data_IF_835350849273
#
_entry.id   IF_835350849273
#
_cell.length_a   1.000
_cell.length_b   1.000
_cell.length_c   1.000
_cell.angle_alpha   90.00
_cell.angle_beta   90.00
_cell.angle_gamma   90.00
#
_symmetry.space_group_name_H-M   'P 1'
#
loop_
_entity.id
_entity.type
_entity.pdbx_description
1 polymer ?
#
# COMPACT_ATOMS: atom_id res chain seq x y z
N UNK A 1 48.33 -10.38 -28.36
CA UNK A 1 46.93 -10.19 -28.74
C UNK A 1 46.04 -10.64 -28.14
N UNK A 2 46.16 -11.79 -27.97
CA UNK A 2 44.10 -12.32 -27.58
C UNK A 2 44.92 -12.11 -25.91
N UNK A 3 45.47 -12.06 -25.02
CA UNK A 3 44.99 -11.53 -24.24
C UNK A 3 44.35 -10.18 -23.89
N UNK A 4 44.19 -9.36 -24.99
CA UNK A 4 44.08 -7.83 -24.48
C UNK A 4 42.43 -7.73 -24.81
N UNK A 5 42.25 -8.74 -26.37
CA UNK A 5 40.94 -8.77 -26.26
C UNK A 5 40.27 -9.45 -25.13
N UNK A 6 40.52 -10.55 -24.62
CA UNK A 6 39.99 -11.23 -23.57
C UNK A 6 39.56 -10.14 -22.39
N UNK A 7 40.73 -9.60 -22.16
CA UNK A 7 40.37 -8.41 -20.71
C UNK A 7 39.25 -7.14 -21.33
N UNK A 8 39.23 -7.04 -22.66
CA UNK A 8 38.09 -6.07 -22.98
C UNK A 8 36.88 -6.78 -23.13
N UNK A 9 36.90 -7.49 -23.53
CA UNK A 9 35.41 -8.80 -23.40
C UNK A 9 34.52 -8.96 -21.94
N UNK A 10 35.96 -9.08 -20.85
CA UNK A 10 35.35 -9.75 -19.60
C UNK A 10 35.42 -8.02 -19.06
N UNK A 11 35.62 -6.81 -18.93
CA UNK A 11 35.65 -5.87 -19.15
C UNK A 11 34.30 -5.52 -19.25
N UNK A 12 33.58 -5.44 -20.21
CA UNK A 12 32.53 -5.02 -20.89
C UNK A 12 31.34 -5.93 -20.43
N UNK A 13 31.82 -7.17 -20.27
CA UNK A 13 30.47 -7.92 -19.45
C UNK A 13 30.21 -7.99 -17.81
N UNK A 14 31.20 -7.43 -17.21
CA UNK A 14 31.27 -6.71 -15.69
C UNK A 14 30.59 -5.47 -15.95
N UNK A 15 30.59 -4.44 -16.40
CA UNK A 15 30.21 -3.16 -17.04
C UNK A 15 28.22 -3.43 -17.16
N UNK A 16 28.03 -4.16 -18.37
CA UNK A 16 27.08 -5.15 -18.76
C UNK A 16 26.28 -5.23 -17.25
N UNK A 17 27.01 -6.26 -16.86
CA UNK A 17 26.54 -6.74 -15.21
C UNK A 17 25.94 -5.85 -13.97
N UNK A 18 26.97 -4.83 -14.04
CA UNK A 18 26.81 -3.93 -12.87
C UNK A 18 26.17 -2.72 -12.83
N UNK A 19 25.78 -2.11 -14.39
CA UNK A 19 25.12 -1.28 -15.21
C UNK A 19 23.73 -1.32 -15.36
N UNK A 20 23.10 -2.50 -15.39
CA UNK A 20 21.50 -2.43 -15.61
C UNK A 20 21.11 -1.20 -14.82
N UNK A 21 20.06 -0.72 -15.51
CA UNK A 21 19.30 0.79 -14.42
C UNK A 21 18.55 -0.65 -14.01
N UNK A 22 18.52 -0.58 -12.24
CA UNK A 22 17.37 -0.82 -11.67
C UNK A 22 15.78 -0.05 -12.21
N UNK A 23 15.23 -0.62 -13.23
CA UNK A 23 14.17 0.05 -13.51
C UNK A 23 13.27 0.36 -12.17
N UNK A 24 12.83 1.36 -11.90
CA UNK A 24 12.39 1.68 -10.84
C UNK A 24 11.12 1.94 -11.14
N UNK A 25 9.73 0.85 -10.96
CA UNK A 25 8.76 0.96 -11.15
C UNK A 25 7.55 2.11 -10.81
N UNK A 26 7.71 3.45 -11.51
CA UNK A 26 7.13 4.36 -10.70
C UNK A 26 5.64 3.96 -10.58
N UNK A 27 5.11 3.35 -11.21
CA UNK A 27 3.87 3.11 -11.35
C UNK A 27 3.34 2.66 -10.04
N UNK A 28 3.96 1.77 -9.47
CA UNK A 28 3.41 0.65 -8.00
C UNK A 28 4.02 1.78 -7.02
N UNK A 29 4.76 2.77 -6.54
CA UNK A 29 5.36 3.76 -6.42
C UNK A 29 3.97 4.97 -6.03
N UNK A 30 3.41 5.61 -6.76
CA UNK A 30 2.13 6.42 -6.74
C UNK A 30 1.12 5.80 -6.09
N UNK A 31 0.69 4.25 -6.94
CA UNK A 31 -0.46 4.22 -6.39
C UNK A 31 -0.41 3.40 -4.57
N UNK A 32 0.85 3.25 -4.34
CA UNK A 32 1.19 2.46 -2.83
C UNK A 32 0.92 3.90 -2.09
N UNK A 33 1.60 5.03 -2.45
CA UNK A 33 1.49 6.51 -1.60
C UNK A 33 -0.10 6.65 -1.49
N UNK A 34 -1.05 6.20 -2.68
CA UNK A 34 -2.15 6.98 -2.61
C UNK A 34 -2.95 5.70 -1.66
N UNK A 35 -2.57 4.63 -1.76
CA UNK A 35 -3.32 3.91 -0.40
C UNK A 35 -2.75 4.48 0.95
N UNK A 36 -1.50 4.41 1.24
CA UNK A 36 -1.00 4.78 2.63
C UNK A 36 -1.67 6.58 3.01
N UNK A 37 -1.88 7.13 2.04
CA UNK A 37 -2.79 8.20 1.85
C UNK A 37 -4.11 7.79 2.49
N UNK A 38 -4.86 6.76 2.09
CA UNK A 38 -6.40 6.57 2.19
C UNK A 38 -5.98 6.32 3.40
N UNK A 39 -5.65 5.27 4.10
CA UNK A 39 -5.30 4.55 5.04
C UNK A 39 -5.54 5.43 6.26
N UNK A 40 -4.60 6.53 5.88
CA UNK A 40 -4.16 7.70 7.23
C UNK A 40 -5.52 8.30 7.20
N UNK A 41 -6.64 8.31 6.10
CA UNK A 41 -7.73 9.34 6.22
C UNK A 41 -8.61 8.31 6.92
N UNK A 42 -8.64 7.09 6.51
CA UNK A 42 -9.99 6.12 7.70
C UNK A 42 -9.58 5.72 9.37
N UNK A 43 -8.34 6.24 9.28
CA UNK A 43 -7.84 6.70 11.29
C UNK A 43 -8.30 7.84 11.57
N UNK A 44 -8.03 8.60 10.50
CA UNK A 44 -8.69 9.97 11.18
C UNK A 44 -9.82 10.78 11.18
N UNK A 45 -10.51 9.95 10.19
CA UNK A 45 -12.88 9.56 10.36
C UNK A 45 -12.56 8.48 11.59
N UNK A 46 -11.77 7.57 12.24
CA UNK A 46 -12.92 7.25 12.96
C UNK A 46 -11.95 7.96 14.49
N UNK A 47 -10.56 8.34 14.45
CA UNK A 47 -10.48 9.61 15.54
C UNK A 47 -11.40 10.38 15.82
N UNK A 48 -12.03 11.27 14.77
CA UNK A 48 -12.68 12.20 14.89
C UNK A 48 -14.19 11.87 15.21
N UNK A 49 -14.83 10.57 14.63
CA UNK A 49 -15.94 10.21 14.43
C UNK A 49 -16.19 9.05 16.14
N UNK A 50 -15.06 8.68 16.35
CA UNK A 50 -14.73 7.31 17.09
C UNK A 50 -15.46 5.88 16.59
N UNK A 51 -15.86 6.17 15.82
CA UNK A 51 -16.61 4.83 15.00
C UNK A 51 -16.29 5.28 13.84
N UNK A 52 -16.20 4.15 12.57
CA UNK A 52 -16.54 4.63 11.30
C UNK A 52 -16.81 2.92 10.81
N UNK A 53 -18.27 3.19 9.86
CA UNK A 53 -18.04 1.92 9.52
C UNK A 53 -17.92 1.58 7.49
N UNK A 54 -18.14 1.07 6.75
CA UNK A 54 -17.69 0.75 5.77
C UNK A 54 -18.00 2.08 4.75
N UNK A 55 -19.78 2.30 4.61
CA UNK A 55 -20.50 3.56 4.02
C UNK A 55 -19.74 4.96 4.66
N UNK A 56 -19.51 4.93 5.44
CA UNK A 56 -18.28 6.28 6.12
C UNK A 56 -17.59 6.34 4.79
N UNK A 57 -16.25 5.39 4.60
CA UNK A 57 -15.10 5.27 3.94
C UNK A 57 -15.74 5.32 2.72
N UNK A 58 -16.49 4.97 2.14
CA UNK A 58 -16.73 4.99 0.81
C UNK A 58 -17.42 6.24 0.42
N UNK A 59 -17.93 6.78 1.48
CA UNK A 59 -18.64 8.29 1.16
C UNK A 59 -17.48 9.59 1.28
N UNK A 60 -16.19 9.06 2.86
CA UNK A 60 -15.34 10.15 2.23
C UNK A 60 -14.25 9.54 1.33
N UNK A 61 -14.41 9.16 0.79
CA UNK A 61 -12.71 8.59 0.02
C UNK A 61 -13.56 9.01 -1.57
N UNK A 62 -14.79 8.54 -1.65
CA UNK A 62 -15.35 8.37 -2.92
C UNK A 62 -14.75 6.52 -3.78
N UNK A 63 -14.77 6.07 -2.95
CA UNK A 63 -14.39 4.70 -3.72
C UNK A 63 -15.99 3.82 -2.78
N UNK A 64 -15.57 2.23 -3.82
CA UNK A 64 -16.29 1.55 -3.72
C UNK A 64 -16.32 0.36 -2.59
N UNK A 65 -17.69 0.02 -2.07
CA UNK A 65 -17.70 -0.76 -1.57
C UNK A 65 -16.74 -1.93 -0.68
N UNK A 66 -16.20 -2.35 -2.05
CA UNK A 66 -15.28 -3.82 -1.64
C UNK A 66 -14.27 -3.11 -1.28
N UNK A 67 -14.15 -1.73 -2.08
CA UNK A 67 -12.43 -1.28 -1.46
C UNK A 67 -12.55 0.19 0.11
N UNK A 68 -13.58 0.15 0.27
CA UNK A 68 -13.43 0.73 1.90
C UNK A 68 -13.58 -0.47 2.69
N UNK A 69 -14.02 -1.53 2.19
CA UNK A 69 -13.97 -2.85 2.99
C UNK A 69 -12.80 -3.57 3.19
N UNK A 70 -12.02 -3.52 2.31
CA UNK A 70 -10.58 -3.94 2.11
C UNK A 70 -9.76 -2.88 3.07
N UNK A 71 -10.07 -1.67 2.63
CA UNK A 71 -8.77 -0.91 3.76
C UNK A 71 -9.09 -0.62 5.56
N UNK A 72 -10.65 -1.20 5.93
CA UNK A 72 -10.98 -1.41 7.17
C UNK A 72 -10.34 -2.63 7.84
N UNK A 73 -10.64 -3.52 6.62
CA UNK A 73 -9.93 -5.18 7.06
C UNK A 73 -8.12 -4.64 7.09
N UNK A 74 -7.39 -3.91 6.40
CA UNK A 74 -6.45 -3.69 6.26
C UNK A 74 -6.33 -3.11 7.71
N UNK A 75 -6.73 -1.98 8.03
CA UNK A 75 -6.20 -1.73 9.03
C UNK A 75 -6.46 -2.45 10.52
N UNK A 76 -7.62 -3.20 10.46
CA UNK A 76 -7.80 -3.92 11.42
C UNK A 76 -6.67 -5.42 11.84
N UNK A 77 -5.71 -6.19 10.30
CA UNK A 77 -4.94 -6.96 10.45
C UNK A 77 -3.82 -6.34 11.07
N UNK A 78 -3.81 -5.27 10.99
CA UNK A 78 -2.24 -4.40 11.56
C UNK A 78 -2.32 -3.95 13.29
N UNK A 79 -3.72 -3.98 13.36
CA UNK A 79 -4.23 -3.76 14.84
C UNK A 79 -4.07 -2.29 14.80
N UNK A 80 -4.37 -1.32 14.36
CA UNK A 80 -4.84 -0.02 14.23
C UNK A 80 -6.23 0.12 14.51
N UNK A 81 -7.33 -1.18 13.79
CA UNK A 81 -8.62 -0.24 14.20
C UNK A 81 -8.76 -1.78 15.00
N UNK A 82 -10.46 -2.38 15.60
CA UNK A 82 -11.04 -3.26 15.82
C UNK A 82 -12.16 -2.98 15.64
N UNK A 83 -12.41 -4.43 14.91
CA UNK A 83 -14.15 -4.65 14.65
C UNK A 83 -14.92 -4.84 15.72
N UNK A 84 -16.00 -3.90 15.87
CA UNK A 84 -17.44 -3.94 16.69
C UNK A 84 -18.40 -4.57 15.63
N UNK A 85 -18.64 -5.55 16.18
CA UNK A 85 -19.97 -6.39 15.20
C UNK A 85 -19.33 -7.46 14.56
N UNK A 86 -20.27 -8.61 14.57
CA UNK A 86 -19.74 -9.47 13.98
C UNK A 86 -19.87 -9.94 12.59
N UNK A 87 -20.84 -9.36 12.32
CA UNK A 87 -21.16 -9.90 10.46
C UNK A 87 -22.60 -8.60 9.97
N UNK A 88 -22.49 -8.21 8.95
CA UNK A 88 -23.29 -7.28 8.00
C UNK A 88 -22.89 -5.81 8.22
N UNK A 89 -24.07 -4.91 7.37
CA UNK A 89 -23.89 -3.84 7.67
C UNK A 89 -23.85 -3.09 8.83
N UNK A 90 -24.33 -3.66 9.91
CA UNK A 90 -24.08 -3.01 11.26
C UNK A 90 -22.14 -2.95 11.82
N UNK A 91 -21.68 -3.25 11.21
CA UNK A 91 -20.12 -4.01 11.43
C UNK A 91 -19.68 -2.10 11.58
N UNK A 92 -18.98 -1.84 12.37
CA UNK A 92 -18.42 -0.49 12.86
C UNK A 92 -17.13 -0.73 12.79
N UNK A 93 -16.33 0.32 13.23
CA UNK A 93 -14.41 -0.15 13.48
C UNK A 93 -13.69 1.22 14.46
N UNK A 94 -13.37 1.05 15.35
CA UNK A 94 -12.66 1.50 16.43
C UNK A 94 -11.01 1.50 16.61
N UNK A 95 -10.71 2.69 16.79
CA UNK A 95 -9.20 2.65 17.02
C UNK A 95 -9.10 1.88 17.99
N UNK A 96 -8.10 1.21 18.07
CA UNK A 96 -7.43 0.11 18.75
C UNK A 96 -6.25 0.57 19.98
N UNK A 97 -6.60 1.03 21.09
CA UNK A 97 -6.08 1.64 22.12
C UNK A 97 -4.64 0.75 22.63
#
# INVERSE_FOLDING_TARGET
MIKLIIGIIIGAVLVWLFWKPKRRDLGNLAQQQLREKNLEKVLDLARTKGQVGNDDVEQALQISNATAERYLDELESIGKLIQIGKTGRNVTYKLKQ
#
